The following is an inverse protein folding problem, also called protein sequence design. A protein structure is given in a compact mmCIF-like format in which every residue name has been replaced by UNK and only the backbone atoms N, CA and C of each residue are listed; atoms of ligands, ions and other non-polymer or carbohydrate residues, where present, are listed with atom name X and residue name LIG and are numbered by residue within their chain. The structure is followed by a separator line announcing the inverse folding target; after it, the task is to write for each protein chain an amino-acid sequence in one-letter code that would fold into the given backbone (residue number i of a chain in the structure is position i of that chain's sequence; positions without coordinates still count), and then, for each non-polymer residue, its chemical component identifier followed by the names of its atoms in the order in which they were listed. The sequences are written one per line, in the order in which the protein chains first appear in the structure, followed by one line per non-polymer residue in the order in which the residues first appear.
data_IF_880973381487
#
_entry.id   IF_880973381487
#
_cell.length_a   1.000
_cell.length_b   1.000
_cell.length_c   1.000
_cell.angle_alpha   90.00
_cell.angle_beta   90.00
_cell.angle_gamma   90.00
#
_symmetry.space_group_name_H-M   'P 1'
#
loop_
_entity.id
_entity.type
_entity.pdbx_description
1 polymer ?
#
# COMPACT_ATOMS: atom_id res chain seq x y z
N UNK A 1 8.21 -0.56 6.16
CA UNK A 1 8.20 1.30 5.32
C UNK A 1 7.71 0.43 3.87
N UNK A 2 6.92 0.25 3.39
CA UNK A 2 5.93 -0.43 2.06
C UNK A 2 6.99 0.18 0.77
N UNK A 3 7.45 -0.92 0.69
CA UNK A 3 8.77 -0.82 -0.58
C UNK A 3 8.22 0.16 -1.49
N UNK A 4 9.05 0.71 -2.30
CA UNK A 4 9.11 1.08 -3.71
C UNK A 4 7.97 0.82 -4.60
N UNK A 5 8.57 -0.03 -5.05
CA UNK A 5 8.13 -1.40 -5.99
C UNK A 5 6.58 -1.56 -5.57
N UNK A 6 6.14 -1.95 -3.98
CA UNK A 6 4.58 -1.91 -3.76
C UNK A 6 3.70 -1.12 -3.81
N UNK A 7 4.37 0.35 -3.42
CA UNK A 7 3.47 1.26 -3.74
C UNK A 7 3.57 1.70 -5.71
N UNK A 8 4.11 1.72 -5.94
CA UNK A 8 3.99 1.92 -7.56
C UNK A 8 2.91 0.96 -7.99
N UNK A 9 2.95 -0.65 -7.83
CA UNK A 9 2.33 -1.51 -8.05
C UNK A 9 0.47 -1.09 -7.82
N UNK A 10 0.55 -0.77 -6.92
CA UNK A 10 -0.69 -0.23 -6.30
C UNK A 10 -1.58 0.84 -6.80
N UNK A 11 -0.59 1.90 -6.95
CA UNK A 11 -0.95 3.36 -7.93
C UNK A 11 -0.84 2.46 -9.55
N UNK A 12 -0.39 2.18 -9.98
CA UNK A 12 -1.04 1.02 -11.19
C UNK A 12 -1.92 0.68 -11.60
N UNK A 13 -2.49 -0.68 -10.51
CA UNK A 13 -3.84 -0.81 -10.17
C UNK A 13 -4.55 -0.55 -10.08
N UNK A 14 -5.15 0.65 -8.89
CA UNK A 14 -6.27 1.25 -8.57
C UNK A 14 -6.00 2.68 -8.82
N UNK A 15 -5.15 3.45 -9.54
CA UNK A 15 -4.90 4.83 -9.54
C UNK A 15 -5.80 5.00 -11.01
N UNK A 16 -6.08 6.33 -11.38
CA UNK A 16 -7.06 6.53 -12.28
C UNK A 16 -5.99 6.90 -13.66
N UNK A 17 -4.39 7.56 -13.27
CA UNK A 17 -3.97 8.01 -13.50
C UNK A 17 -2.50 6.99 -13.06
N UNK A 18 -1.43 7.46 -13.59
CA UNK A 18 0.11 6.80 -13.26
C UNK A 18 0.38 7.24 -12.47
N UNK A 19 0.17 8.75 -11.92
CA UNK A 19 0.37 9.60 -11.16
C UNK A 19 -0.64 9.60 -10.03
N UNK A 20 -1.55 9.48 -10.48
CA UNK A 20 -2.95 9.14 -9.29
C UNK A 20 -2.34 8.65 -7.82
N UNK A 21 -1.49 9.27 -6.53
CA UNK A 21 -1.29 9.10 -5.47
C UNK A 21 -2.63 9.39 -4.54
N UNK A 22 -3.35 10.20 -5.08
CA UNK A 22 -4.26 11.36 -4.04
C UNK A 22 -5.94 10.33 -3.85
N UNK A 23 -6.41 9.35 -4.86
CA UNK A 23 -7.50 9.02 -5.06
C UNK A 23 -7.82 7.83 -3.61
N UNK A 24 -9.09 7.97 -3.34
CA UNK A 24 -9.52 7.27 -2.18
C UNK A 24 -9.07 5.87 -2.31
N UNK A 25 -9.09 5.07 -3.50
CA UNK A 25 -8.59 3.75 -4.10
C UNK A 25 -7.33 3.46 -3.98
N UNK A 26 -6.61 3.95 -3.85
CA UNK A 26 -4.75 4.39 -4.07
C UNK A 26 -4.75 4.34 -2.68
N UNK A 27 -5.04 5.22 -1.55
CA UNK A 27 -5.15 5.30 -0.76
C UNK A 27 -5.60 3.87 0.21
N UNK A 28 -6.67 3.66 0.13
CA UNK A 28 -6.62 2.74 0.65
C UNK A 28 -5.96 1.23 0.38
N UNK A 29 -5.62 1.19 -1.16
CA UNK A 29 -4.58 0.10 -1.00
C UNK A 29 -3.95 0.19 -0.41
N UNK A 30 -2.72 1.29 -0.20
CA UNK A 30 -1.65 1.57 -0.06
C UNK A 30 -1.78 1.21 1.57
N UNK A 31 -3.10 1.62 2.40
CA UNK A 31 -2.95 1.65 4.21
C UNK A 31 -3.24 -0.07 4.51
N UNK A 32 -4.27 -0.86 3.28
CA UNK A 32 -4.30 -1.86 3.84
C UNK A 32 -3.11 -2.73 3.56
N UNK A 33 -2.10 -2.39 2.64
CA UNK A 33 -0.73 -2.96 2.35
C UNK A 33 0.06 -2.82 3.84
N UNK A 34 0.25 -1.75 4.42
CA UNK A 34 0.74 -1.06 5.39
C UNK A 34 0.40 -1.85 6.85
N UNK A 35 -1.31 -2.46 6.85
CA UNK A 35 -2.04 -2.96 7.96
C UNK A 35 -1.58 -4.16 7.92
N UNK A 36 -1.23 -5.33 6.61
CA UNK A 36 -0.51 -6.33 7.13
C UNK A 36 0.61 -6.54 7.18
N UNK A 37 1.61 -5.35 6.71
CA UNK A 37 3.24 -5.49 6.92
C UNK A 37 3.45 -5.47 8.13
N UNK A 38 1.99 -4.34 8.99
CA UNK A 38 2.42 -4.29 10.50
C UNK A 38 2.08 -5.33 11.52
N UNK A 39 0.67 -6.05 10.79
CA UNK A 39 0.26 -7.35 11.42
C UNK A 39 1.55 -8.09 11.40
N UNK A 40 1.87 -8.32 9.99
CA UNK A 40 2.82 -10.03 10.19
C UNK A 40 4.38 -9.45 11.04
N UNK A 41 4.76 -8.39 11.29
CA UNK A 41 5.67 -7.80 11.95
C UNK A 41 5.33 -8.03 13.30
N UNK A 42 4.00 -7.94 14.02
CA UNK A 42 3.89 -7.87 15.60
C UNK A 42 3.51 -9.13 15.83
N UNK A 43 2.73 -10.45 14.92
CA UNK A 43 3.00 -11.60 14.86
C UNK A 43 4.47 -12.06 14.94
N UNK A 44 5.39 -11.98 14.39
CA UNK A 44 6.73 -12.78 14.39
C UNK A 44 7.97 -11.68 15.40
N UNK A 45 7.30 -10.40 16.05
CA UNK A 45 7.75 -9.55 17.59
C UNK A 45 6.62 -9.94 18.59
N UNK A 46 6.23 -10.21 19.15
CA UNK A 46 5.26 -10.11 20.13
C UNK A 46 5.41 -10.02 21.69
#
# INVERSE_FOLDING_TARGET
MIAKEKKQENIAKYGRTANDTGSPEVQVALLTARITELTDHLKENP
#
